data_IF_466279265362
#
_entry.id   IF_466279265362
#
_cell.length_a   1.000
_cell.length_b   1.000
_cell.length_c   1.000
_cell.angle_alpha   90.00
_cell.angle_beta   90.00
_cell.angle_gamma   90.00
#
_symmetry.space_group_name_H-M   'P 1'
#
loop_
_entity.id
_entity.type
_entity.pdbx_description
1 polymer ?
#
# COMPACT_ATOMS: atom_id res chain seq x y z
N UNK A 1 16.36 -3.59 3.70
CA UNK A 1 15.59 -4.22 3.35
C UNK A 1 15.92 -5.17 2.13
N UNK A 2 15.01 -6.05 1.28
CA UNK A 2 15.50 -6.43 0.27
C UNK A 2 14.03 -6.34 -0.41
N UNK A 3 14.04 -6.46 -1.69
CA UNK A 3 12.78 -5.99 -2.52
C UNK A 3 11.39 -7.11 -1.77
N UNK A 4 11.83 -8.38 -2.13
CA UNK A 4 11.08 -9.57 -1.44
C UNK A 4 10.38 -9.48 -0.28
N UNK A 5 11.06 -8.93 1.16
CA UNK A 5 10.41 -8.53 2.22
C UNK A 5 9.76 -7.41 2.04
N UNK A 6 10.30 -6.37 2.19
CA UNK A 6 9.20 -5.48 1.56
C UNK A 6 7.47 -5.40 0.70
N UNK A 7 8.21 -6.60 -0.17
CA UNK A 7 6.54 -6.96 -0.90
C UNK A 7 5.57 -7.97 0.13
N UNK A 8 6.81 -8.90 0.81
CA UNK A 8 5.88 -9.33 1.80
C UNK A 8 5.43 -8.58 3.14
N UNK A 9 6.21 -7.92 3.79
CA UNK A 9 5.44 -6.51 4.92
C UNK A 9 4.60 -6.28 4.28
N UNK A 10 4.27 -5.74 2.85
CA UNK A 10 3.46 -4.98 2.51
C UNK A 10 2.00 -6.31 2.81
N UNK A 11 2.11 -7.30 2.00
CA UNK A 11 1.08 -8.20 2.37
C UNK A 11 0.49 -8.35 3.27
N UNK A 12 1.57 -8.76 3.90
CA UNK A 12 1.32 -8.78 5.74
C UNK A 12 0.13 -7.52 5.90
N UNK A 13 0.31 -6.43 5.80
CA UNK A 13 -0.25 -5.21 6.44
C UNK A 13 -1.64 -5.08 6.02
N UNK A 14 -1.08 -5.57 4.19
CA UNK A 14 -2.67 -5.35 3.86
C UNK A 14 -4.04 -6.60 4.44
N UNK A 15 -3.31 -7.98 4.92
CA UNK A 15 -4.04 -8.79 5.54
C UNK A 15 -5.04 -8.17 6.57
N UNK A 16 -4.57 -7.09 7.35
CA UNK A 16 -4.91 -6.60 8.79
C UNK A 16 -5.62 -5.51 8.74
N UNK A 17 -5.92 -5.48 6.79
CA UNK A 17 -6.77 -4.02 7.07
C UNK A 17 -8.30 -4.36 7.58
N UNK A 18 -9.01 -3.83 7.96
CA UNK A 18 -10.24 -3.92 8.45
C UNK A 18 -11.11 -3.72 6.99
N UNK A 19 -10.79 -2.77 6.27
CA UNK A 19 -12.03 -1.79 5.62
C UNK A 19 -12.34 -0.83 6.08
N UNK A 20 -11.99 -0.48 7.28
CA UNK A 20 -12.45 1.03 7.83
C UNK A 20 -11.49 2.19 8.17
N UNK A 21 -11.64 2.35 7.13
CA UNK A 21 -10.37 4.08 6.83
C UNK A 21 -9.98 4.48 8.00
N UNK A 22 -10.83 4.44 9.35
CA UNK A 22 -10.43 5.57 10.60
C UNK A 22 -9.41 4.11 11.31
N UNK A 23 -9.67 2.84 11.37
CA UNK A 23 -9.09 2.03 11.55
C UNK A 23 -7.72 1.87 11.06
N UNK A 24 -7.84 2.07 10.25
CA UNK A 24 -6.87 1.55 8.43
C UNK A 24 -5.66 2.25 8.68
N UNK A 25 -6.28 3.97 8.65
CA UNK A 25 -5.13 4.84 8.80
C UNK A 25 -3.87 4.74 8.98
N UNK A 26 -3.20 4.03 9.95
CA UNK A 26 -1.69 4.09 10.13
C UNK A 26 -1.08 2.52 8.95
N UNK A 27 -1.98 1.73 9.04
CA UNK A 27 -1.88 0.41 8.19
C UNK A 27 -1.42 0.99 7.19
N UNK A 28 -2.60 2.05 6.13
CA UNK A 28 -2.14 2.60 5.22
C UNK A 28 -1.17 3.37 4.91
N UNK A 29 -1.16 3.90 6.05
CA UNK A 29 -0.03 4.85 5.52
C UNK A 29 1.61 4.43 5.43
N UNK A 30 1.89 2.87 6.68
CA UNK A 30 2.47 2.09 6.57
C UNK A 30 3.00 1.46 5.29
N UNK A 31 1.76 1.22 4.40
CA UNK A 31 2.27 0.36 3.34
C UNK A 31 2.38 1.31 2.06
N UNK A 32 2.13 2.47 2.48
CA UNK A 32 2.21 3.46 1.47
C UNK A 32 3.94 4.04 1.31
N UNK A 33 4.16 3.98 2.92
CA UNK A 33 5.97 4.19 2.80
C UNK A 33 6.63 2.94 2.14
N UNK A 34 6.54 1.56 2.51
CA UNK A 34 6.71 0.78 2.16
C UNK A 34 7.00 0.29 0.47
N UNK A 35 5.64 0.93 -0.03
CA UNK A 35 5.38 1.35 -1.83
C UNK A 35 6.40 2.24 -2.27
N UNK A 36 6.76 3.18 -1.44
CA UNK A 36 7.90 4.64 -2.13
C UNK A 36 9.22 4.04 -1.88
N UNK A 37 9.58 2.58 -0.99
CA UNK A 37 10.80 2.77 -0.84
C UNK A 37 11.32 1.69 -1.87
N UNK A 38 9.92 0.66 -2.89
CA UNK A 38 10.06 0.16 -4.01
C UNK A 38 9.81 0.78 -4.84
N UNK A 39 9.19 2.31 -5.09
CA UNK A 39 9.13 2.86 -6.26
C UNK A 39 8.55 4.64 -5.52
N UNK A 40 9.63 5.09 -5.63
CA UNK A 40 9.68 6.84 -5.03
C UNK A 40 8.78 7.38 -5.94
N UNK A 41 8.72 7.33 -7.20
CA UNK A 41 8.30 7.94 -8.43
C UNK A 41 6.85 7.66 -8.05
N UNK A 42 5.83 6.71 -7.10
CA UNK A 42 4.76 6.81 -6.58
C UNK A 42 3.99 8.32 -6.11
N UNK A 43 5.52 8.93 -5.38
CA UNK A 43 4.97 10.05 -4.78
C UNK A 43 4.42 11.44 -5.38
N UNK A 44 5.32 11.35 -6.68
CA UNK A 44 4.47 11.63 -7.63
C UNK A 44 4.07 12.14 -8.84
N UNK A 45 3.73 10.54 -9.11
CA UNK A 45 2.77 10.12 -9.65
C UNK A 45 1.87 9.14 -9.46
N UNK A 46 0.98 9.06 -8.71
CA UNK A 46 0.20 8.11 -8.12
C UNK A 46 -0.57 7.13 -8.72
N UNK A 47 -0.63 7.31 -10.04
CA UNK A 47 -1.01 6.04 -11.19
C UNK A 47 0.13 5.17 -11.42
N UNK A 48 1.17 5.66 -11.18
CA UNK A 48 2.20 4.13 -11.38
C UNK A 48 2.61 3.24 -9.82
N UNK A 49 1.23 3.56 -8.63
CA UNK A 49 1.34 2.39 -7.36
C UNK A 49 0.59 1.49 -8.33
N UNK A 50 1.53 0.40 -8.70
CA UNK A 50 0.70 -0.91 -8.95
C UNK A 50 1.11 -2.44 -8.04
N UNK A 51 1.25 -1.98 -6.62
CA UNK A 51 1.24 -2.53 -5.98
C UNK A 51 -0.30 -2.93 -5.73
N UNK A 52 -1.17 -2.73 -5.93
CA UNK A 52 -2.44 -3.40 -5.84
C UNK A 52 -2.98 -3.97 -6.59
N UNK A 53 -2.30 -5.43 -6.66
CA UNK A 53 -3.01 -6.48 -7.26
C UNK A 53 -4.03 -6.84 -7.50
N UNK A 54 -4.97 -6.28 -6.36
CA UNK A 54 -6.60 -6.09 -6.60
C UNK A 54 -7.20 -4.59 -6.62
N UNK A 55 -7.15 -4.02 -7.54
CA UNK A 55 -7.65 -3.20 -8.08
C UNK A 55 -9.11 -2.53 -7.44
N UNK A 56 -8.18 -1.47 -6.61
CA UNK A 56 -8.69 -0.67 -5.23
C UNK A 56 -10.23 -0.14 -5.99
N UNK A 57 -11.01 -1.31 -5.17
CA UNK A 57 -12.75 -0.88 -6.06
C UNK A 57 -13.30 -0.01 -5.30
N UNK A 58 -12.62 0.47 -4.42
CA UNK A 58 -13.56 1.16 -2.98
C UNK A 58 -12.42 2.43 -2.70
N UNK A 59 -11.64 2.96 -3.22
CA UNK A 59 -11.17 4.47 -3.20
C UNK A 59 -12.61 5.56 -4.12
N UNK A 60 -13.42 5.65 -3.75
CA UNK A 60 -14.65 6.29 -4.05
C UNK A 60 -15.97 6.19 -4.95
N UNK A 61 -16.85 5.08 -4.19
CA UNK A 61 -18.33 5.21 -4.66
C UNK A 61 -18.86 5.86 -3.48
#
# INVERSE_FOLDING_TARGET
>A
MTEEKLMGEIQELKGQLTGNIFEDGELQQKIYELKKQLRPEIEENPELDDFDDEGCLYCGS
#
